data_IF_505262217005
#
_entry.id   IF_505262217005
#
_cell.length_a   1.000
_cell.length_b   1.000
_cell.length_c   1.000
_cell.angle_alpha   90.00
_cell.angle_beta   90.00
_cell.angle_gamma   90.00
#
_symmetry.space_group_name_H-M   'P 1'
#
loop_
_entity.id
_entity.type
_entity.pdbx_description
1 polymer ?
#
# COMPACT_ATOMS: atom_id res chain seq x y z
N UNK A 1 33.68 -3.29 22.32
CA UNK A 1 33.79 -2.27 21.46
C UNK A 1 33.50 -2.58 19.99
N UNK A 2 33.82 -3.93 19.32
CA UNK A 2 33.37 -4.09 18.10
C UNK A 2 32.01 -4.25 17.96
N UNK A 3 31.45 -4.61 18.71
CA UNK A 3 29.67 -4.95 18.20
C UNK A 3 29.27 -3.99 18.07
N UNK A 4 29.49 -2.68 18.33
CA UNK A 4 28.71 -1.57 18.38
C UNK A 4 29.42 -0.58 17.33
N UNK A 5 30.03 -0.97 16.76
CA UNK A 5 30.44 -0.20 15.65
C UNK A 5 30.09 -0.63 14.24
N UNK A 6 30.14 -1.93 14.18
CA UNK A 6 29.19 -2.94 13.44
C UNK A 6 27.41 -3.10 13.04
N UNK A 7 27.05 -2.49 14.07
CA UNK A 7 25.49 -2.49 14.29
C UNK A 7 25.63 -0.82 13.50
N UNK A 8 26.22 0.49 14.22
CA UNK A 8 26.20 1.76 13.44
C UNK A 8 26.77 1.62 12.05
N UNK A 9 27.61 0.61 11.56
CA UNK A 9 27.72 0.70 10.04
C UNK A 9 26.61 -0.17 9.31
N UNK A 10 25.96 -0.79 10.21
CA UNK A 10 24.83 -1.14 9.34
C UNK A 10 23.55 -0.89 9.35
N UNK A 11 23.33 0.05 10.39
CA UNK A 11 22.48 1.18 10.40
C UNK A 11 22.43 2.29 9.35
N UNK A 12 24.18 2.63 9.29
CA UNK A 12 24.28 3.82 8.16
C UNK A 12 23.49 3.15 7.04
N UNK A 13 24.63 1.97 6.49
CA UNK A 13 23.74 1.42 5.44
C UNK A 13 22.32 1.41 4.79
N UNK A 14 21.40 0.81 6.40
CA UNK A 14 19.91 0.93 6.01
C UNK A 14 19.87 1.90 5.47
N UNK A 15 20.08 3.16 6.35
CA UNK A 15 19.55 4.73 6.17
C UNK A 15 20.22 5.33 4.53
N UNK A 16 21.19 4.66 4.33
CA UNK A 16 21.17 4.81 3.09
C UNK A 16 20.51 4.47 1.81
N UNK A 17 20.37 3.08 2.24
CA UNK A 17 19.42 2.40 1.44
C UNK A 17 17.97 3.00 1.15
N UNK A 18 17.38 3.48 2.10
CA UNK A 18 16.07 4.00 2.41
C UNK A 18 16.21 5.29 1.75
N UNK A 19 17.02 6.41 1.84
CA UNK A 19 17.01 7.28 0.89
C UNK A 19 17.14 7.57 -0.26
N UNK A 20 18.00 6.43 -0.92
CA UNK A 20 18.16 5.98 -2.44
C UNK A 20 16.45 5.68 -2.57
N UNK A 21 15.81 4.50 -2.03
CA UNK A 21 14.67 4.50 -2.27
C UNK A 21 13.75 5.52 -1.86
N UNK A 22 13.65 6.51 -1.32
CA UNK A 22 12.86 7.37 -1.05
C UNK A 22 12.87 8.15 -2.42
N UNK A 23 14.15 8.61 -2.84
CA UNK A 23 14.52 9.29 -3.73
C UNK A 23 14.22 9.08 -5.24
N UNK A 24 14.38 7.59 -5.40
CA UNK A 24 13.81 6.75 -6.36
C UNK A 24 11.99 6.83 -6.69
N UNK A 25 11.24 6.89 -5.31
CA UNK A 25 10.18 7.03 -5.52
C UNK A 25 9.57 8.72 -6.21
N UNK A 26 9.56 9.30 -5.51
CA UNK A 26 9.70 10.47 -5.94
C UNK A 26 9.93 10.92 -7.31
N UNK A 27 11.07 10.46 -7.50
CA UNK A 27 11.47 10.31 -9.49
C UNK A 27 10.57 9.52 -10.36
N UNK A 28 10.04 8.55 -9.52
CA UNK A 28 9.71 7.50 -10.48
C UNK A 28 7.96 8.28 -10.77
N UNK A 29 7.43 8.66 -9.46
CA UNK A 29 5.94 9.42 -9.38
C UNK A 29 5.82 10.31 -10.05
N UNK A 30 7.03 11.31 -10.09
CA UNK A 30 6.83 12.70 -10.74
C UNK A 30 7.29 12.81 -12.46
N UNK A 31 8.14 11.87 -12.39
CA UNK A 31 8.69 11.40 -14.22
C UNK A 31 8.06 10.30 -14.85
N UNK A 32 7.37 9.61 -14.20
CA UNK A 32 7.12 7.96 -14.53
C UNK A 32 8.53 7.13 -14.84
N UNK A 33 8.26 5.64 -14.61
CA UNK A 33 9.41 4.54 -15.13
C UNK A 33 10.34 5.02 -16.23
N UNK A 34 9.39 5.02 -17.47
CA UNK A 34 10.10 5.19 -18.63
C UNK A 34 11.09 5.86 -18.96
N UNK A 35 10.39 7.73 -18.79
CA UNK A 35 11.62 8.72 -18.45
C UNK A 35 12.29 8.77 -17.41
N UNK A 36 12.37 8.33 -16.10
CA UNK A 36 12.89 8.41 -15.40
C UNK A 36 14.50 7.63 -15.61
N UNK A 37 15.48 8.33 -15.12
CA UNK A 37 17.12 7.64 -15.46
C UNK A 37 17.53 7.47 -14.16
N UNK A 38 18.80 6.40 -14.16
CA UNK A 38 19.56 6.25 -12.23
C UNK A 38 19.95 7.86 -12.25
N UNK A 39 20.65 8.39 -13.03
CA UNK A 39 21.27 9.76 -13.09
C UNK A 39 19.93 10.46 -12.20
N UNK A 40 19.54 10.37 -12.43
CA UNK A 40 17.88 11.34 -11.94
C UNK A 40 17.71 10.66 -10.74
N UNK A 41 18.14 9.84 -9.91
CA UNK A 41 17.54 9.41 -8.73
C UNK A 41 19.33 9.48 -8.11
N UNK A 42 20.58 9.16 -8.70
CA UNK A 42 21.70 9.44 -7.65
C UNK A 42 21.36 11.65 -7.53
N UNK A 43 21.09 11.75 -8.44
CA UNK A 43 21.07 13.51 -8.16
C UNK A 43 19.96 14.45 -7.19
N UNK A 44 18.90 13.06 -7.41
CA UNK A 44 17.57 13.50 -6.02
C UNK A 44 18.30 13.01 -4.61
N UNK A 45 18.69 12.18 -4.51
CA UNK A 45 19.52 11.36 -3.55
C UNK A 45 20.68 12.40 -2.58
N UNK A 46 21.29 12.81 -3.68
CA UNK A 46 22.70 13.27 -3.29
C UNK A 46 23.77 12.42 -2.98
N UNK A 47 23.96 11.74 -3.82
CA UNK A 47 25.02 10.63 -3.52
C UNK A 47 25.60 10.75 -4.66
N UNK A 48 27.13 9.49 -4.40
CA UNK A 48 27.78 9.78 -5.79
C UNK A 48 27.10 8.47 -6.68
N UNK A 49 27.66 8.41 -7.80
CA UNK A 49 27.04 7.35 -8.48
C UNK A 49 27.65 5.85 -8.17
N UNK A 50 28.95 5.70 -7.63
CA UNK A 50 29.50 4.24 -7.22
C UNK A 50 28.67 4.32 -5.61
N UNK A 51 28.01 5.00 -4.89
CA UNK A 51 27.36 4.76 -4.01
C UNK A 51 25.74 4.18 -4.01
N UNK A 52 25.25 4.68 -5.53
CA UNK A 52 23.57 4.03 -6.07
C UNK A 52 24.39 2.66 -6.36
N UNK A 53 25.42 2.31 -7.44
CA UNK A 53 25.78 0.69 -7.72
C UNK A 53 26.21 -0.39 -6.50
N UNK A 54 26.68 0.21 -5.47
CA UNK A 54 26.70 -0.35 -3.69
C UNK A 54 25.34 -1.39 -3.62
N UNK A 55 24.27 -0.45 -3.88
CA UNK A 55 22.71 -1.13 -3.20
C UNK A 55 22.16 -1.61 -4.97
N UNK A 56 21.81 -1.00 -5.58
CA UNK A 56 20.97 -1.87 -6.63
C UNK A 56 21.87 -1.68 -7.89
N UNK A 57 22.16 -2.31 -8.82
CA UNK A 57 22.18 -2.98 -9.65
C UNK A 57 21.63 -2.21 -11.16
N UNK A 58 20.49 -1.52 -11.24
CA UNK A 58 19.77 -0.94 -12.13
C UNK A 58 18.93 -0.16 -11.70
N UNK A 59 17.83 0.19 -12.89
CA UNK A 59 16.21 0.95 -12.48
C UNK A 59 15.44 0.14 -12.26
N UNK A 60 15.49 -1.22 -12.64
CA UNK A 60 14.99 -2.19 -12.40
C UNK A 60 14.89 -2.87 -11.15
N UNK A 61 16.19 -2.81 -10.49
CA UNK A 61 16.58 -2.82 -9.27
C UNK A 61 15.75 -2.58 -8.22
N UNK A 62 15.90 -0.91 -8.53
CA UNK A 62 15.17 -0.19 -6.93
C UNK A 62 14.20 -0.02 -7.50
N UNK A 63 13.37 -0.05 -8.53
CA UNK A 63 11.99 -0.14 -8.71
C UNK A 63 11.44 -1.50 -8.13
N UNK A 64 12.20 -2.21 -8.63
CA UNK A 64 11.56 -3.65 -7.41
C UNK A 64 11.76 -3.28 -6.14
N UNK A 65 12.86 -3.10 -5.56
CA UNK A 65 12.68 -2.59 -4.06
C UNK A 65 12.00 -1.81 -3.44
N UNK A 66 11.68 -0.52 -4.42
CA UNK A 66 10.71 0.52 -3.94
C UNK A 66 9.10 -0.15 -4.04
N UNK A 67 8.88 -1.14 -4.50
CA UNK A 67 7.95 -2.48 -4.34
C UNK A 67 7.76 -3.01 -3.31
N UNK A 68 8.74 -3.83 -3.13
CA UNK A 68 9.09 -4.57 -2.08
C UNK A 68 8.94 -3.76 -1.16
N UNK A 69 9.41 -3.15 -0.73
CA UNK A 69 9.50 -2.02 0.47
C UNK A 69 7.84 -1.14 1.15
N UNK A 70 7.12 -1.02 0.00
CA UNK A 70 5.68 -0.98 -0.45
C UNK A 70 4.61 -2.05 0.52
N UNK A 71 4.77 -3.27 0.27
CA UNK A 71 4.62 -4.30 0.29
C UNK A 71 5.15 -4.61 1.81
N UNK A 72 6.15 -4.28 2.69
CA UNK A 72 6.29 -4.65 4.07
C UNK A 72 5.77 -3.50 4.39
N UNK A 73 5.55 -2.51 4.06
CA UNK A 73 5.02 -1.70 5.04
C UNK A 73 3.04 -2.00 4.92
N UNK A 74 3.16 -2.22 4.00
CA UNK A 74 1.39 -3.02 4.03
C UNK A 74 0.96 -3.71 4.73
N UNK A 75 1.87 -4.89 4.88
CA UNK A 75 1.90 -6.22 5.89
C UNK A 75 1.84 -5.68 7.24
N UNK A 76 2.95 -4.64 7.41
CA UNK A 76 2.74 -4.23 8.92
C UNK A 76 1.86 -3.58 9.03
N UNK A 77 0.84 -2.72 8.48
CA UNK A 77 -0.32 -1.89 8.77
C UNK A 77 -1.27 -2.61 8.69
N UNK A 78 -1.80 -4.31 8.12
CA UNK A 78 -2.50 -5.03 8.09
C UNK A 78 -2.58 -5.97 9.08
N UNK A 79 -1.59 -6.29 9.87
CA UNK A 79 -1.02 -6.72 11.12
C UNK A 79 -1.61 -5.52 12.17
N UNK A 80 -1.23 -4.58 11.93
CA UNK A 80 -1.82 -3.71 12.90
C UNK A 80 -3.36 -3.38 13.09
N UNK A 81 -3.87 -3.39 12.00
CA UNK A 81 -5.33 -2.80 11.44
C UNK A 81 -6.09 -4.35 12.34
N UNK A 82 -5.12 -5.60 11.90
CA UNK A 82 -5.90 -7.12 12.48
C UNK A 82 -6.08 -6.89 14.12
N UNK A 83 -5.12 -6.84 14.77
CA UNK A 83 -4.92 -6.38 15.95
C UNK A 83 -5.78 -5.26 16.59
N UNK A 84 -6.39 -4.23 16.01
CA UNK A 84 -6.81 -3.58 16.53
C UNK A 84 -8.25 -4.10 16.23
N UNK A 85 -9.07 -4.32 15.30
CA UNK A 85 -10.03 -5.13 14.59
C UNK A 85 -10.45 -6.31 16.17
N UNK A 86 -9.49 -6.79 16.40
CA UNK A 86 -9.44 -8.38 17.14
C UNK A 86 -9.56 -7.37 18.75
N UNK A 87 -9.30 -6.22 19.07
CA UNK A 87 -9.51 -5.91 20.86
C UNK A 87 -10.95 -4.79 20.84
N UNK A 88 -11.81 -4.86 19.16
CA UNK A 88 -12.85 -3.98 19.36
C UNK A 88 -14.34 -5.05 19.12
N UNK A 89 -14.48 -5.81 19.72
CA UNK A 89 -15.53 -6.94 19.46
C UNK A 89 -17.31 -6.75 19.89
N UNK A 90 -17.06 -5.20 20.42
CA UNK A 90 -18.62 -4.89 20.62
C UNK A 90 -19.34 -3.80 19.71
N UNK A 91 -18.11 -3.27 19.00
CA UNK A 91 -18.23 -2.29 18.23
C UNK A 91 -19.34 -2.30 16.69
N UNK A 92 -20.22 -1.43 16.46
CA UNK A 92 -21.03 -1.03 15.45
C UNK A 92 -20.63 -1.56 14.46
N UNK A 93 -21.03 -2.22 13.25
CA UNK A 93 -20.02 -2.18 12.22
C UNK A 93 -19.76 -1.60 11.20
N UNK A 94 -20.94 -0.65 11.14
CA UNK A 94 -20.81 0.97 10.35
C UNK A 94 -19.43 1.67 10.85
N UNK A 95 -19.32 1.52 11.83
CA UNK A 95 -18.48 2.54 12.59
C UNK A 95 -16.72 1.60 11.81
N UNK A 96 -16.93 0.43 12.63
CA UNK A 96 -15.97 -0.77 12.13
C UNK A 96 -14.92 -0.59 10.65
N UNK A 97 -16.47 -0.40 9.71
CA UNK A 97 -16.29 -0.63 8.22
C UNK A 97 -15.67 1.15 7.67
N UNK A 98 -15.95 1.85 8.89
CA UNK A 98 -15.91 3.70 8.49
C UNK A 98 -14.16 3.61 8.79
N UNK A 99 -13.55 3.00 10.17
CA UNK A 99 -12.40 2.87 10.76
C UNK A 99 -11.81 2.51 9.85
N UNK A 100 -11.88 1.25 9.22
CA UNK A 100 -11.11 0.84 8.61
C UNK A 100 -10.77 1.13 7.18
N UNK A 101 -11.65 1.80 6.23
CA UNK A 101 -12.09 3.13 5.58
C UNK A 101 -10.41 3.66 5.51
N UNK A 102 -10.61 4.59 6.77
CA UNK A 102 -10.16 5.91 7.25
C UNK A 102 -8.52 5.67 7.31
N UNK A 103 -8.43 4.21 7.85
CA UNK A 103 -7.27 3.74 8.27
C UNK A 103 -6.74 3.89 6.63
N UNK A 104 -7.47 2.60 5.38
CA UNK A 104 -6.61 2.78 4.79
C UNK A 104 -6.08 3.59 3.29
N UNK A 105 -7.55 4.35 3.63
CA UNK A 105 -7.11 6.05 2.98
C UNK A 105 -6.18 6.80 3.59
N UNK A 106 -5.82 6.76 4.51
CA UNK A 106 -5.06 7.66 5.75
C UNK A 106 -3.19 6.82 4.91
N UNK A 107 -3.23 5.37 4.73
CA UNK A 107 -2.18 4.67 4.23
C UNK A 107 -1.91 5.12 3.11
N UNK A 108 -2.57 4.88 2.18
CA UNK A 108 -3.02 5.47 0.67
C UNK A 108 -2.50 7.36 0.80
N UNK A 109 -3.09 8.42 1.60
CA UNK A 109 -2.51 9.34 1.31
C UNK A 109 -0.81 9.39 1.60
N UNK A 110 -0.50 8.84 2.29
CA UNK A 110 0.60 8.57 3.07
C UNK A 110 1.86 8.15 2.47
N UNK A 111 1.66 7.39 1.14
CA UNK A 111 2.30 6.66 0.33
C UNK A 111 1.80 6.97 -1.37
N UNK A 112 1.76 8.21 -1.31
CA UNK A 112 0.72 8.96 -2.73
C UNK A 112 1.85 8.08 -3.78
N UNK A 113 2.85 8.68 -3.54
CA UNK A 113 3.95 8.29 -4.72
C UNK A 113 4.28 6.66 -5.18
N UNK A 114 4.59 6.16 -4.22
CA UNK A 114 4.49 4.63 -4.15
C UNK A 114 3.21 4.02 -4.74
N UNK A 115 2.21 4.30 -4.45
CA UNK A 115 1.03 4.09 -5.16
C UNK A 115 1.01 3.81 -6.00
N UNK A 116 1.28 5.34 -6.88
CA UNK A 116 1.14 5.70 -8.17
C UNK A 116 2.05 5.06 -9.35
N UNK A 117 3.19 5.00 -8.66
CA UNK A 117 4.05 3.95 -9.39
C UNK A 117 3.30 2.31 -9.60
N UNK A 118 2.91 1.68 -8.16
CA UNK A 118 2.29 0.81 -8.47
C UNK A 118 0.89 0.38 -9.21
N UNK A 119 0.06 1.33 -9.33
CA UNK A 119 -1.18 1.38 -9.82
C UNK A 119 -1.33 1.59 -10.96
N UNK A 120 -0.37 2.56 -11.34
CA UNK A 120 -0.28 3.55 -13.45
C UNK A 120 0.49 2.95 -14.10
N UNK A 121 1.96 2.50 -13.92
CA UNK A 121 3.17 2.62 -14.02
C UNK A 121 3.46 0.92 -14.61
N UNK A 122 2.68 -0.05 -13.68
CA UNK A 122 2.42 -1.56 -13.44
C UNK A 122 2.59 -1.66 -15.40
N UNK A 123 1.20 -1.50 -15.57
CA UNK A 123 0.54 -2.29 -17.03
C UNK A 123 1.47 -2.09 -17.61
N UNK A 124 2.94 -1.62 -17.94
CA UNK A 124 3.70 -0.65 -19.02
C UNK A 124 4.93 -1.05 -19.15
N UNK A 125 5.48 -2.27 -17.98
CA UNK A 125 7.09 -2.43 -18.04
C UNK A 125 7.23 -3.73 -18.55
N UNK A 126 6.71 -4.78 -17.44
CA UNK A 126 7.22 -6.69 -18.18
C UNK A 126 6.13 -7.45 -16.88
N UNK A 127 7.03 -9.09 -16.96
CA UNK A 127 5.88 -9.56 -16.94
C UNK A 127 6.45 -9.69 -15.26
N UNK A 128 7.28 -9.77 -14.98
CA UNK A 128 8.56 -9.14 -13.16
C UNK A 128 7.47 -8.47 -12.61
N UNK A 129 7.20 -7.28 -12.72
CA UNK A 129 6.58 -6.43 -12.36
C UNK A 129 5.10 -6.66 -11.81
N UNK A 130 4.32 -7.41 -13.09
CA UNK A 130 3.21 -7.75 -12.77
C UNK A 130 3.20 -8.48 -11.72
N UNK A 131 4.16 -9.55 -11.63
CA UNK A 131 4.13 -10.43 -10.51
C UNK A 131 3.96 -10.04 -9.39
N UNK A 132 4.85 -8.75 -8.92
CA UNK A 132 4.97 -8.34 -7.78
C UNK A 132 4.03 -7.37 -7.26
N UNK A 133 3.32 -7.02 -8.68
CA UNK A 133 1.93 -6.12 -8.09
C UNK A 133 0.73 -7.60 -7.22
N UNK A 134 0.62 -8.47 -8.29
CA UNK A 134 0.05 -9.53 -7.84
C UNK A 134 0.27 -9.70 -6.34
N UNK A 135 1.26 -10.21 -5.86
CA UNK A 135 2.19 -10.33 -4.82
C UNK A 135 1.62 -9.68 -3.72
N UNK A 136 1.53 -8.15 -3.48
CA UNK A 136 0.82 -6.77 -2.72
C UNK A 136 -0.23 -6.96 -3.06
N UNK A 137 -1.49 -7.19 -3.91
CA UNK A 137 -2.48 -7.31 -4.14
C UNK A 137 -3.13 -9.06 -3.29
N UNK A 138 -2.39 -9.69 -3.47
CA UNK A 138 -2.53 -10.80 -2.54
C UNK A 138 -2.71 -10.84 -1.26
N UNK A 139 -2.20 -9.97 -0.91
CA UNK A 139 -1.76 -10.15 1.11
C UNK A 139 -3.01 -9.21 1.16
N UNK A 140 -3.93 -8.35 0.93
CA UNK A 140 -4.84 -7.21 0.96
C UNK A 140 -5.82 -8.37 0.75
N UNK A 141 -6.31 -8.97 -0.62
CA UNK A 141 -7.25 -10.14 -0.64
C UNK A 141 -7.18 -11.05 0.69
N UNK A 142 -6.32 -11.70 0.86
CA UNK A 142 -6.12 -12.79 1.70
C UNK A 142 -6.83 -12.12 3.20
N UNK A 143 -6.01 -10.97 3.63
CA UNK A 143 -6.48 -10.20 4.90
C UNK A 143 -8.67 -9.99 4.82
N UNK A 144 -8.67 -9.35 3.95
CA UNK A 144 -10.11 -8.95 3.47
C UNK A 144 -11.11 -10.11 3.47
N UNK A 145 -10.85 -11.14 2.83
CA UNK A 145 -11.86 -12.50 2.88
C UNK A 145 -11.57 -13.10 4.23
N UNK A 146 -10.77 -12.88 4.97
CA UNK A 146 -10.36 -13.22 6.39
C UNK A 146 -11.78 -12.81 7.14
N UNK A 147 -11.54 -11.45 6.77
CA UNK A 147 -12.49 -10.41 7.51
C UNK A 147 -14.11 -10.76 7.55
N UNK A 148 -14.19 -11.08 5.80
CA UNK A 148 -15.33 -11.07 5.41
C UNK A 148 -16.00 -12.71 5.79
N UNK A 149 -15.20 -13.20 5.55
CA UNK A 149 -15.40 -14.76 6.17
C UNK A 149 -16.07 -15.25 7.86
N UNK A 150 -15.39 -14.30 8.24
CA UNK A 150 -15.63 -13.84 10.12
C UNK A 150 -16.88 -13.23 10.33
N UNK A 151 -17.12 -11.99 9.60
CA UNK A 151 -18.62 -11.23 9.90
C UNK A 151 -19.74 -11.89 8.77
N UNK A 152 -19.54 -12.90 7.83
CA UNK A 152 -20.90 -13.87 7.70
C UNK A 152 -20.79 -14.99 8.92
N UNK A 153 -19.69 -15.64 9.49
CA UNK A 153 -19.86 -16.14 10.49
C UNK A 153 -20.77 -15.68 11.76
N UNK A 154 -20.70 -14.15 12.02
CA UNK A 154 -20.81 -13.17 13.01
C UNK A 154 -22.75 -13.13 12.28
N UNK A 155 -22.80 -13.31 11.47
CA UNK A 155 -24.11 -12.77 10.70
C UNK A 155 -24.82 -11.74 10.71
N UNK A 156 -23.42 -10.90 10.31
CA UNK A 156 -23.54 -9.57 9.94
C UNK A 156 -23.65 -9.53 8.78
N UNK A 157 -22.79 -10.49 7.96
CA UNK A 157 -22.57 -10.05 6.25
C UNK A 157 -23.58 -11.47 5.17
N UNK A 158 -23.66 -11.26 4.33
CA UNK A 158 -24.35 -12.13 3.70
C UNK A 158 -23.67 -13.51 3.47
N UNK A 159 -23.50 -14.10 4.03
CA UNK A 159 -23.08 -16.00 3.54
C UNK A 159 -22.90 -15.98 2.10
N UNK A 160 -24.26 -15.81 1.42
CA UNK A 160 -24.28 -15.75 -0.46
C UNK A 160 -22.93 -15.37 -1.16
N UNK A 161 -22.46 -14.21 -0.66
CA UNK A 161 -21.28 -13.75 -1.42
C UNK A 161 -19.98 -14.59 -0.90
N UNK A 162 -19.17 -14.05 -2.00
CA UNK A 162 -18.18 -14.86 -2.42
C UNK A 162 -16.89 -14.12 -1.83
N UNK A 163 -16.22 -14.22 -0.30
CA UNK A 163 -15.36 -13.11 0.31
C UNK A 163 -14.23 -13.04 -0.74
N UNK A 164 -13.99 -14.11 -1.46
CA UNK A 164 -12.83 -13.48 -2.19
C UNK A 164 -13.27 -12.55 -3.47
N UNK A 165 -14.52 -12.44 -4.01
CA UNK A 165 -15.04 -11.73 -4.98
C UNK A 165 -15.07 -10.43 -4.27
N UNK A 166 -15.57 -10.13 -3.23
CA UNK A 166 -16.11 -8.87 -2.75
C UNK A 166 -14.77 -8.63 -2.23
N UNK A 167 -13.92 -9.01 -1.59
CA UNK A 167 -12.19 -8.74 -1.62
C UNK A 167 -12.13 -7.53 -2.91
N UNK A 168 -12.04 -8.14 -4.11
CA UNK A 168 -11.74 -7.83 -5.20
C UNK A 168 -12.08 -6.20 -5.67
N UNK A 169 -13.66 -6.08 -4.95
CA UNK A 169 -14.80 -4.84 -5.13
C UNK A 169 -13.86 -4.12 -4.01
N UNK A 170 -13.85 -4.21 -3.01
CA UNK A 170 -13.36 -3.52 -1.70
C UNK A 170 -11.96 -2.83 -2.34
N UNK A 171 -11.48 -3.70 -2.83
CA UNK A 171 -9.93 -3.04 -3.66
C UNK A 171 -10.10 -2.19 -4.62
N UNK A 172 -11.04 -2.67 -5.25
CA UNK A 172 -11.12 -1.44 -6.58
C UNK A 172 -11.69 -0.51 -5.99
N UNK A 173 -12.66 -0.36 -5.52
CA UNK A 173 -13.33 0.69 -4.75
C UNK A 173 -12.23 1.82 -4.82
N UNK A 174 -11.57 1.16 -3.44
CA UNK A 174 -10.33 2.24 -2.77
C UNK A 174 -9.40 2.78 -3.69
N UNK A 175 -8.50 1.58 -4.53
CA UNK A 175 -7.71 2.16 -5.09
C UNK A 175 -8.07 3.07 -6.27
N UNK A 176 -9.20 3.05 -6.43
CA UNK A 176 -10.07 3.88 -7.58
C UNK A 176 -10.31 5.40 -7.25
N UNK A 177 -10.46 5.39 -5.86
CA UNK A 177 -10.44 6.75 -5.42
C UNK A 177 -9.36 7.51 -4.82
N UNK A 178 -8.50 6.23 -4.38
CA UNK A 178 -7.20 6.84 -4.32
C UNK A 178 -6.12 7.68 -5.68
N UNK A 179 -6.74 6.52 -6.42
CA UNK A 179 -5.87 7.90 -8.19
C UNK A 179 -6.66 8.79 -8.35
N UNK A 180 -7.98 8.41 -8.17
CA UNK A 180 -8.78 10.16 -8.84
C UNK A 180 -8.98 11.17 -7.41
N UNK A 181 -9.27 10.86 -6.15
CA UNK A 181 -9.28 12.31 -5.18
C UNK A 181 -7.65 12.73 -4.60
N UNK A 182 -6.83 10.84 -4.21
CA UNK A 182 -5.86 11.62 -3.88
C UNK A 182 -4.75 12.21 -4.34
N UNK A 183 -4.46 11.91 -5.86
CA UNK A 183 -3.33 12.35 -6.95
C UNK A 183 -3.65 13.59 -7.09
N UNK A 184 -4.67 14.42 -7.18
CA UNK A 184 -4.89 15.64 -7.47
C UNK A 184 -4.52 16.59 -6.81
N UNK A 185 -3.53 16.40 -5.91
CA UNK A 185 -3.14 17.69 -5.32
C UNK A 185 -4.06 18.17 -4.44
N UNK A 186 -5.50 17.69 -4.52
CA UNK A 186 -6.41 18.48 -3.61
C UNK A 186 -6.36 17.72 -2.12
N UNK A 187 -6.51 18.43 -0.95
CA UNK A 187 -7.00 18.13 0.28
C UNK A 187 -8.06 17.29 0.21
N UNK A 188 -8.16 16.15 0.17
CA UNK A 188 -9.19 15.40 -0.04
C UNK A 188 -9.60 15.26 1.99
N UNK A 189 -11.05 15.41 1.77
CA UNK A 189 -11.95 14.53 3.34
C UNK A 189 -12.04 13.31 3.18
N UNK A 190 -10.55 12.60 4.15
CA UNK A 190 -10.95 11.38 3.99
C UNK A 190 -11.83 10.59 5.17
N UNK A 191 -12.50 11.22 5.96
CA UNK A 191 -13.21 10.77 6.52
C UNK A 191 -14.44 10.76 6.15
N UNK A 192 -15.16 12.00 5.36
CA UNK A 192 -16.24 11.75 4.16
C UNK A 192 -16.51 11.00 3.28
N UNK A 193 -14.71 10.35 2.09
CA UNK A 193 -14.52 9.42 1.55
C UNK A 193 -14.92 8.08 2.31
N UNK A 194 -14.41 8.23 3.21
CA UNK A 194 -14.67 6.33 3.81
C UNK A 194 -16.11 6.37 4.62
N UNK A 195 -16.90 7.61 4.92
CA UNK A 195 -18.21 7.10 4.94
C UNK A 195 -18.66 6.38 3.71
N UNK A 196 -18.74 7.51 2.94
CA UNK A 196 -19.28 6.93 1.99
C UNK A 196 -19.18 5.49 0.79
N UNK A 197 -17.47 5.05 1.50
CA UNK A 197 -17.20 3.97 1.20
C UNK A 197 -17.56 2.55 1.93
N UNK A 198 -18.06 3.20 3.39
CA UNK A 198 -18.49 2.42 4.24
C UNK A 198 -20.32 1.94 4.18
N UNK A 199 -20.82 3.41 3.82
CA UNK A 199 -22.37 3.10 3.27
C UNK A 199 -22.54 2.62 2.47
N UNK A 200 -21.75 2.34 0.92
CA UNK A 200 -21.72 1.35 -0.31
C UNK A 200 -21.11 -0.33 0.57
N UNK A 201 -20.64 -0.12 1.53
CA UNK A 201 -19.96 -1.69 1.64
C UNK A 201 -21.32 -2.28 2.42
N UNK A 202 -21.79 -1.36 3.42
CA UNK A 202 -23.05 -1.49 3.76
C UNK A 202 -24.40 -2.46 3.48
N UNK A 203 -24.34 -1.32 2.69
CA UNK A 203 -26.00 -1.10 2.13
C UNK A 203 -25.46 -2.67 0.98
N UNK A 204 -24.58 -3.03 0.82
CA UNK A 204 -24.32 -3.85 -0.42
C UNK A 204 -24.63 -5.43 0.14
N UNK A 205 -23.84 -5.17 1.54
CA UNK A 205 -23.46 -6.53 2.21
C UNK A 205 -24.00 -7.11 3.58
N UNK A 206 -24.32 -6.26 4.25
CA UNK A 206 -25.48 -6.90 5.63
C UNK A 206 -26.46 -7.37 4.95
N UNK A 207 -26.64 -7.86 6.05
CA UNK A 207 -28.07 -9.10 5.58
C UNK A 207 -29.09 -8.69 6.07
N UNK A 208 -30.08 -8.52 4.78
CA UNK A 208 -31.24 -8.10 4.90
C UNK A 208 -32.11 -8.58 5.90
N UNK A 209 -32.64 -7.89 6.94
CA UNK A 209 -33.54 -8.93 7.94
C UNK A 209 -35.15 -9.30 7.13
#
# INVERSE_FOLDING_TARGET
>A
MPKRRIERAAQARERRREELLAAATRIFAKKGYRAASVSDVIKAAGVARGTFYLYFRSKQDILFAVIDHLREQQKTFINQLSQQEAQQTDADPRELARRGFVSWLRFYDQRRDALRILLREANLIDAALEHKRAEVRAGVVEYLSRRIRRLQGEGVYQEKLSPEVVSHFLIGMVDEIALSYLQKGRKADLEWLADQCASFELDGLLRRR
#
